data_IF_491046162285
#
_entry.id   IF_491046162285
#
_cell.length_a   1.000
_cell.length_b   1.000
_cell.length_c   1.000
_cell.angle_alpha   90.00
_cell.angle_beta   90.00
_cell.angle_gamma   90.00
#
_symmetry.space_group_name_H-M   'P 1'
#
loop_
_entity.id
_entity.type
_entity.pdbx_description
1 polymer ?
#
# COMPACT_ATOMS: atom_id res chain seq x y z
N UNK A 1 -5.38 10.95 -69.06
CA UNK A 1 -5.86 9.64 -69.98
C UNK A 1 -6.09 8.69 -69.36
N UNK A 2 -7.57 7.73 -69.90
CA UNK A 2 -7.81 6.98 -69.07
C UNK A 2 -7.57 5.55 -69.76
N UNK A 3 -8.34 4.07 -68.67
CA UNK A 3 -9.04 3.05 -69.30
C UNK A 3 -8.44 2.17 -68.03
N UNK A 4 -9.60 2.18 -67.19
CA UNK A 4 -10.86 0.68 -67.15
C UNK A 4 -10.62 0.27 -67.99
N UNK A 5 -10.72 -1.54 -67.20
CA UNK A 5 -11.55 -2.53 -67.49
C UNK A 5 -11.48 -3.69 -66.45
N UNK A 6 -12.63 -3.80 -65.78
CA UNK A 6 -13.41 -4.98 -64.95
C UNK A 6 -14.27 -4.76 -65.41
N UNK A 7 -15.19 -5.89 -64.98
CA UNK A 7 -15.58 -7.26 -63.85
C UNK A 7 -15.90 -8.49 -64.82
N UNK A 8 -16.09 -9.50 -64.10
CA UNK A 8 -17.11 -10.65 -64.16
C UNK A 8 -16.30 -11.83 -64.37
N UNK A 9 -17.19 -13.86 -64.01
CA UNK A 9 -17.52 -13.86 -62.53
C UNK A 9 -18.07 -15.27 -62.48
N UNK A 10 -18.39 -15.67 -61.54
CA UNK A 10 -19.09 -17.64 -60.95
C UNK A 10 -17.90 -18.50 -60.53
N UNK A 11 -18.19 -19.12 -59.70
CA UNK A 11 -19.58 -19.82 -59.20
C UNK A 11 -19.49 -20.21 -57.66
N UNK A 12 -20.27 -19.97 -56.37
CA UNK A 12 -20.87 -20.85 -55.25
C UNK A 12 -20.97 -22.22 -55.53
N UNK A 13 -20.53 -22.53 -54.16
CA UNK A 13 -21.25 -23.81 -53.60
C UNK A 13 -21.92 -24.42 -52.05
N UNK A 14 -22.64 -23.98 -51.52
CA UNK A 14 -23.61 -24.11 -50.70
C UNK A 14 -23.39 -25.43 -50.19
N UNK A 15 -23.20 -26.09 -49.13
CA UNK A 15 -24.40 -27.30 -48.37
C UNK A 15 -24.29 -27.30 -46.97
N UNK A 16 -25.75 -27.90 -46.64
CA UNK A 16 -26.16 -27.41 -45.74
C UNK A 16 -26.43 -28.88 -44.37
N UNK A 17 -25.71 -28.55 -42.98
CA UNK A 17 -26.56 -29.59 -41.85
C UNK A 17 -27.40 -30.57 -42.12
N UNK A 18 -26.79 -31.62 -40.70
CA UNK A 18 -27.41 -31.27 -39.77
C UNK A 18 -26.40 -31.42 -38.74
N UNK A 19 -26.79 -30.74 -37.32
CA UNK A 19 -27.93 -30.97 -36.47
C UNK A 19 -27.37 -31.38 -34.97
N UNK A 20 -27.46 -30.54 -34.26
CA UNK A 20 -27.91 -31.19 -32.39
C UNK A 20 -26.59 -31.83 -31.94
N UNK A 21 -25.90 -31.25 -30.93
CA UNK A 21 -25.67 -31.54 -29.77
C UNK A 21 -25.61 -30.19 -28.36
N UNK A 22 -26.82 -30.54 -27.51
CA UNK A 22 -26.33 -29.65 -26.49
C UNK A 22 -25.52 -30.16 -25.33
N UNK A 23 -24.94 -29.40 -24.82
CA UNK A 23 -24.26 -29.71 -23.33
C UNK A 23 -24.74 -28.20 -22.60
N UNK A 24 -24.62 -28.88 -21.17
CA UNK A 24 -25.66 -28.18 -20.78
C UNK A 24 -24.94 -26.66 -20.34
N UNK A 25 -25.91 -25.89 -19.34
CA UNK A 25 -25.51 -24.58 -18.48
C UNK A 25 -24.78 -24.59 -17.27
N UNK A 26 -23.60 -24.77 -17.15
CA UNK A 26 -23.34 -24.73 -15.58
C UNK A 26 -23.56 -23.09 -15.06
N UNK A 27 -24.39 -22.86 -13.95
CA UNK A 27 -24.59 -21.61 -13.72
C UNK A 27 -23.70 -20.69 -13.22
N UNK A 28 -23.73 -19.90 -13.43
CA UNK A 28 -23.00 -18.55 -13.25
C UNK A 28 -23.24 -18.10 -11.88
N UNK A 29 -22.64 -18.18 -10.55
CA UNK A 29 -22.64 -17.87 -9.27
C UNK A 29 -21.12 -17.60 -8.91
N UNK A 30 -20.62 -16.39 -8.67
CA UNK A 30 -19.49 -16.24 -8.19
C UNK A 30 -19.18 -14.57 -8.77
N UNK A 31 -19.72 -13.48 -8.60
CA UNK A 31 -19.23 -12.32 -8.97
C UNK A 31 -20.32 -11.52 -7.98
N UNK A 32 -19.71 -11.22 -6.61
CA UNK A 32 -19.99 -9.56 -5.85
C UNK A 32 -18.95 -9.88 -4.67
N UNK A 33 -17.90 -9.04 -4.49
CA UNK A 33 -17.01 -8.76 -3.54
C UNK A 33 -15.90 -8.20 -3.89
N UNK A 34 -16.14 -7.20 -4.42
CA UNK A 34 -14.80 -5.79 -4.11
C UNK A 34 -15.50 -4.44 -4.95
N UNK A 35 -16.54 -4.57 -5.68
CA UNK A 35 -16.65 -3.41 -6.70
C UNK A 35 -18.27 -3.00 -6.40
N UNK A 36 -18.83 -2.34 -6.22
CA UNK A 36 -20.36 -2.28 -6.25
C UNK A 36 -21.10 -1.14 -5.79
N UNK A 37 -21.43 -0.14 -6.55
CA UNK A 37 -22.49 0.66 -6.51
C UNK A 37 -23.69 0.27 -6.31
N UNK A 38 -24.86 1.00 -5.79
CA UNK A 38 -25.98 -0.09 -5.96
C UNK A 38 -26.96 1.34 -6.31
N UNK A 39 -27.67 0.62 -7.43
CA UNK A 39 -29.00 1.35 -8.20
C UNK A 39 -30.39 0.61 -6.98
N UNK A 40 -30.67 1.97 -6.83
CA UNK A 40 -32.52 1.50 -6.14
C UNK A 40 -33.08 1.16 -6.93
N UNK A 41 -34.09 0.07 -6.25
CA UNK A 41 -34.88 -0.07 -6.38
C UNK A 41 -36.60 0.06 -5.01
N UNK A 42 -37.19 0.85 -5.08
CA UNK A 42 -38.32 0.75 -4.10
C UNK A 42 -39.44 0.23 -5.09
N UNK A 43 -39.79 -0.87 -3.69
CA UNK A 43 -41.66 -1.38 -3.09
C UNK A 43 -41.67 -1.11 -1.72
N UNK A 44 -43.00 -0.98 -2.35
CA UNK A 44 -43.53 -0.14 -0.57
C UNK A 44 -44.13 -1.68 0.51
N UNK A 45 -44.47 -0.63 1.63
CA UNK A 45 -44.80 -1.24 3.05
C UNK A 45 -45.78 -1.81 3.53
N UNK A 46 -45.89 -2.43 4.18
CA UNK A 46 -46.81 -3.16 5.56
C UNK A 46 -47.36 -4.61 5.22
N UNK A 47 -47.21 -5.04 5.95
CA UNK A 47 -48.34 -6.22 7.21
C UNK A 47 -48.28 -6.97 8.01
N UNK A 48 -47.28 -6.79 8.94
CA UNK A 48 -48.50 -7.14 10.67
C UNK A 48 -48.13 -8.78 11.02
N UNK A 49 -47.25 -8.52 12.07
CA UNK A 49 -46.99 -9.27 13.45
C UNK A 49 -47.82 -11.02 13.41
N UNK A 50 -47.14 -11.95 13.66
CA UNK A 50 -46.84 -12.98 14.99
C UNK A 50 -45.69 -13.97 14.93
N UNK A 51 -45.51 -13.84 15.98
CA UNK A 51 -44.35 -14.50 16.49
C UNK A 51 -44.97 -15.75 16.94
N UNK A 52 -43.57 -17.03 16.96
CA UNK A 52 -43.71 -18.46 17.33
C UNK A 52 -42.40 -18.66 17.74
N UNK A 53 -42.22 -18.54 18.80
CA UNK A 53 -40.83 -19.09 19.36
C UNK A 53 -40.19 -20.72 19.68
N UNK A 54 -39.32 -21.29 18.88
CA UNK A 54 -38.49 -22.18 18.79
C UNK A 54 -36.77 -22.59 18.66
N UNK A 55 -36.33 -23.32 19.38
CA UNK A 55 -35.03 -22.94 19.45
C UNK A 55 -34.15 -23.35 18.54
N UNK A 56 -32.63 -23.18 17.85
CA UNK A 56 -32.09 -23.94 17.20
C UNK A 56 -30.82 -24.02 17.84
N UNK A 57 -29.74 -24.32 18.48
CA UNK A 57 -28.39 -24.60 18.62
C UNK A 57 -27.80 -24.91 17.52
N UNK A 58 -26.64 -23.89 17.40
CA UNK A 58 -25.72 -23.98 15.82
C UNK A 58 -24.67 -23.53 16.62
N UNK A 59 -23.59 -24.28 17.03
CA UNK A 59 -22.52 -24.21 17.15
C UNK A 59 -21.58 -23.84 16.16
N UNK A 60 -21.66 -22.83 15.49
CA UNK A 60 -20.32 -22.11 14.61
C UNK A 60 -19.14 -21.90 14.83
N UNK A 61 -18.05 -21.92 14.36
CA UNK A 61 -16.76 -21.47 14.99
C UNK A 61 -16.80 -20.28 15.56
N UNK A 62 -16.10 -19.74 16.30
CA UNK A 62 -16.06 -18.42 17.36
C UNK A 62 -15.37 -17.45 16.47
N UNK A 63 -15.99 -16.64 15.44
CA UNK A 63 -15.98 -15.46 15.03
C UNK A 63 -15.56 -14.65 15.84
N UNK A 64 -13.97 -14.52 16.22
CA UNK A 64 -13.17 -13.36 16.88
C UNK A 64 -13.85 -12.29 16.84
N UNK A 65 -14.98 -11.94 18.19
CA UNK A 65 -15.21 -10.53 18.27
C UNK A 65 -14.25 -9.65 18.09
N UNK A 66 -14.23 -8.79 17.45
CA UNK A 66 -13.78 -7.26 16.78
C UNK A 66 -13.82 -6.64 17.98
N UNK A 67 -12.69 -6.76 18.66
CA UNK A 67 -12.31 -5.83 19.91
C UNK A 67 -12.21 -4.61 19.83
N UNK A 68 -13.32 -3.86 20.18
CA UNK A 68 -13.70 -2.28 20.22
C UNK A 68 -12.65 -1.78 20.92
N UNK A 69 -12.18 -1.10 20.18
CA UNK A 69 -11.10 -0.34 21.22
C UNK A 69 -11.63 0.85 21.46
N UNK A 70 -11.94 1.23 23.08
CA UNK A 70 -12.03 2.47 23.38
C UNK A 70 -11.69 3.88 22.01
N UNK A 71 -12.42 4.85 22.32
CA UNK A 71 -12.00 6.13 21.49
C UNK A 71 -10.53 6.80 21.98
N UNK A 72 -10.17 6.56 23.56
CA UNK A 72 -9.20 7.09 23.79
C UNK A 72 -7.76 5.93 23.49
N UNK A 73 -8.17 4.57 23.58
CA UNK A 73 -7.05 3.62 22.86
C UNK A 73 -6.93 4.28 21.57
N UNK A 74 -7.98 4.53 20.68
CA UNK A 74 -7.86 4.80 19.02
C UNK A 74 -6.92 5.94 19.14
N UNK A 75 -7.17 7.19 19.53
CA UNK A 75 -6.04 8.25 19.53
C UNK A 75 -4.77 7.85 20.04
N UNK A 76 -5.18 7.19 21.05
CA UNK A 76 -3.20 6.88 21.34
C UNK A 76 -2.26 5.73 20.18
N UNK A 77 -3.34 4.93 19.88
CA UNK A 77 -3.18 3.67 18.94
C UNK A 77 -2.56 4.45 17.64
N UNK A 78 -3.27 5.36 17.30
CA UNK A 78 -2.95 6.44 15.72
C UNK A 78 -1.71 7.16 15.81
N UNK A 79 -1.16 7.66 17.33
CA UNK A 79 -0.01 8.31 17.31
C UNK A 79 1.06 7.32 17.52
N UNK A 80 1.18 5.90 18.06
CA UNK A 80 2.08 4.61 17.90
C UNK A 80 2.08 4.21 16.98
N UNK A 81 1.06 4.11 16.21
CA UNK A 81 1.01 3.45 14.74
C UNK A 81 2.06 3.55 13.86
N UNK A 82 3.02 3.24 13.43
CA UNK A 82 4.49 3.09 12.31
C UNK A 82 3.81 3.56 10.53
N UNK A 83 3.10 4.65 10.13
CA UNK A 83 2.32 4.80 9.04
C UNK A 83 3.40 4.91 7.81
N UNK A 84 3.17 4.68 6.71
CA UNK A 84 3.97 5.22 5.37
C UNK A 84 2.88 4.93 4.30
N UNK A 85 3.24 6.36 3.38
CA UNK A 85 2.12 6.17 2.37
C UNK A 85 3.00 5.02 1.51
N UNK A 86 2.72 4.12 0.77
CA UNK A 86 3.92 2.58 -0.30
C UNK A 86 3.23 3.58 -1.23
N UNK A 87 2.44 3.46 -2.00
CA UNK A 87 2.08 4.18 -3.37
C UNK A 87 0.85 4.09 -3.69
N UNK A 88 0.53 5.04 -4.74
CA UNK A 88 -0.77 5.28 -5.40
C UNK A 88 -0.78 4.47 -6.92
N UNK A 89 -2.35 3.43 -6.07
CA UNK A 89 -3.00 2.86 -7.79
C UNK A 89 -3.92 3.54 -8.85
N UNK A 90 -3.61 3.13 -9.63
CA UNK A 90 -4.52 3.91 -11.14
C UNK A 90 -4.40 3.34 -12.31
N UNK A 91 -5.39 3.46 -13.25
CA UNK A 91 -6.05 2.53 -14.19
C UNK A 91 -4.85 3.07 -15.53
N UNK A 92 -4.24 2.35 -16.36
CA UNK A 92 -4.14 2.62 -17.32
C UNK A 92 -4.15 2.09 -19.14
N UNK A 93 -4.58 3.50 -20.22
CA UNK A 93 -5.34 2.32 -21.65
C UNK A 93 -3.58 1.65 -21.99
N UNK A 94 -2.55 2.17 -21.87
CA UNK A 94 -1.16 1.17 -22.44
C UNK A 94 -0.22 0.99 -21.84
N UNK A 95 -0.28 0.17 -21.12
CA UNK A 95 1.26 0.11 -20.17
C UNK A 95 2.30 0.42 -20.54
N UNK A 96 2.59 -0.12 -21.83
CA UNK A 96 3.91 0.40 -22.24
C UNK A 96 4.45 1.52 -22.91
N UNK A 97 3.54 2.18 -23.38
CA UNK A 97 3.77 3.95 -23.51
C UNK A 97 3.70 4.43 -22.24
N UNK A 98 2.82 3.82 -20.44
CA UNK A 98 3.30 4.63 -19.47
C UNK A 98 4.45 4.51 -19.40
N UNK A 99 4.38 2.76 -18.79
CA UNK A 99 6.34 3.04 -18.56
C UNK A 99 7.48 3.75 -19.31
N UNK A 100 7.35 3.57 -20.66
CA UNK A 100 8.12 4.69 -21.46
C UNK A 100 7.62 5.93 -21.22
N UNK A 101 6.58 6.26 -21.12
CA UNK A 101 6.56 7.65 -20.89
C UNK A 101 7.35 8.36 -19.20
N UNK A 102 7.13 7.25 -18.24
CA UNK A 102 7.84 7.94 -17.08
C UNK A 102 9.42 7.60 -16.86
N UNK A 103 9.63 6.50 -17.61
CA UNK A 103 10.98 6.24 -17.48
C UNK A 103 11.76 7.00 -18.26
N UNK A 104 11.61 7.45 -19.78
CA UNK A 104 12.05 8.32 -20.65
C UNK A 104 12.49 10.02 -20.25
N UNK A 105 11.04 10.27 -19.97
CA UNK A 105 10.69 11.70 -19.42
C UNK A 105 10.33 12.38 -17.70
N UNK A 106 10.51 11.07 -17.35
CA UNK A 106 10.23 11.48 -15.97
C UNK A 106 11.42 10.93 -15.01
N UNK A 107 12.23 10.31 -15.73
CA UNK A 107 13.29 9.08 -14.60
C UNK A 107 12.71 8.46 -13.84
N UNK A 108 12.03 8.00 -14.02
CA UNK A 108 11.42 6.83 -13.11
C UNK A 108 12.21 5.31 -13.52
N UNK A 109 11.95 4.27 -12.56
CA UNK A 109 12.56 3.24 -12.73
C UNK A 109 11.66 2.22 -12.74
N UNK A 110 10.99 1.33 -13.90
CA UNK A 110 10.67 0.27 -13.53
C UNK A 110 11.36 -0.80 -12.21
N UNK A 111 10.28 -0.98 -11.24
CA UNK A 111 10.49 -1.70 -9.64
C UNK A 111 10.37 -2.91 -10.08
N UNK A 112 9.08 -3.53 -10.75
CA UNK A 112 8.62 -5.09 -10.74
C UNK A 112 7.26 -4.61 -11.91
N UNK A 113 7.04 -5.63 -12.29
CA UNK A 113 5.90 -5.91 -13.48
C UNK A 113 5.54 -7.07 -12.87
N UNK A 114 4.15 -7.53 -12.63
CA UNK A 114 3.46 -8.34 -12.48
C UNK A 114 2.12 -8.49 -13.43
N UNK A 115 1.94 -10.01 -13.46
CA UNK A 115 0.87 -9.80 -14.68
C UNK A 115 0.08 -11.34 -14.17
N UNK A 116 -1.52 -10.82 -14.02
CA UNK A 116 -2.26 -11.81 -13.76
C UNK A 116 -3.22 -12.02 -14.52
N UNK A 117 -3.03 -13.32 -15.61
CA UNK A 117 -3.75 -13.72 -16.28
C UNK A 117 -5.08 -14.02 -16.29
N UNK A 118 -5.28 -14.53 -14.90
CA UNK A 118 -6.61 -15.67 -14.42
C UNK A 118 -7.66 -14.34 -14.09
N UNK A 119 -6.65 -13.08 -13.77
CA UNK A 119 -8.00 -11.80 -13.35
C UNK A 119 -7.60 -10.96 -14.65
N UNK A 120 -7.08 -11.00 -15.57
CA UNK A 120 -7.28 -10.30 -16.64
C UNK A 120 -6.81 -8.83 -16.62
N UNK A 121 -5.62 -8.87 -15.81
CA UNK A 121 -4.79 -7.28 -15.19
C UNK A 121 -3.36 -7.44 -15.56
N UNK A 122 -2.25 -6.76 -15.74
CA UNK A 122 -0.97 -6.71 -15.89
C UNK A 122 -0.92 -5.27 -14.07
N UNK A 123 0.26 -5.44 -13.54
CA UNK A 123 0.70 -4.43 -12.82
C UNK A 123 2.36 -3.79 -13.43
N UNK A 124 2.25 -2.67 -13.00
CA UNK A 124 3.70 -2.66 -13.38
C UNK A 124 3.86 -1.10 -11.83
N UNK A 125 5.00 -1.33 -11.01
CA UNK A 125 5.51 -0.39 -9.94
C UNK A 125 6.76 0.36 -10.69
N UNK A 126 6.46 1.65 -10.46
CA UNK A 126 7.58 2.43 -10.69
C UNK A 126 7.95 3.71 -10.02
N UNK A 127 8.99 3.72 -9.45
CA UNK A 127 9.45 5.30 -8.64
C UNK A 127 11.05 5.86 -8.56
N UNK A 128 11.02 6.45 -7.77
CA UNK A 128 12.62 6.53 -7.84
C UNK A 128 13.69 5.88 -6.76
N UNK A 129 12.97 5.21 -6.17
CA UNK A 129 13.93 4.11 -5.88
C UNK A 129 13.33 2.79 -5.06
N UNK A 130 13.21 1.67 -3.97
CA UNK A 130 13.10 0.97 -4.16
C UNK A 130 11.81 1.00 -3.10
N UNK A 131 10.32 0.10 -3.17
CA UNK A 131 9.21 0.03 -2.90
C UNK A 131 9.13 0.00 -1.25
N UNK A 132 10.37 -0.42 -0.70
CA UNK A 132 10.02 -0.78 1.08
C UNK A 132 10.45 0.80 1.60
N UNK A 133 11.43 1.58 0.91
CA UNK A 133 11.46 2.93 1.30
C UNK A 133 10.99 4.18 0.71
N UNK A 134 10.59 4.07 -0.38
CA UNK A 134 10.16 4.67 -1.47
C UNK A 134 7.99 4.93 -1.33
N UNK A 135 7.86 5.99 -1.78
CA UNK A 135 6.33 5.85 -2.49
C UNK A 135 6.95 5.88 -3.78
N UNK A 136 5.56 4.74 -4.77
CA UNK A 136 5.96 4.43 -5.76
C UNK A 136 4.25 4.51 -6.70
N UNK A 137 4.43 4.45 -7.78
CA UNK A 137 3.14 4.62 -8.30
C UNK A 137 2.89 2.92 -8.76
N UNK A 138 1.50 2.29 -8.65
CA UNK A 138 1.26 0.61 -9.65
C UNK A 138 0.25 1.06 -10.62
N UNK A 139 0.57 0.96 -11.23
CA UNK A 139 -0.17 1.09 -12.57
C UNK A 139 -1.11 -0.12 -12.75
N UNK A 140 -2.48 0.14 -13.27
CA UNK A 140 -3.13 -1.24 -13.49
C UNK A 140 -3.06 -0.93 -14.55
N UNK A 141 -3.26 -1.99 -15.67
CA UNK A 141 -3.61 -2.24 -17.12
C UNK A 141 -4.94 -3.15 -16.91
N UNK A 142 -5.82 -3.38 -17.28
CA UNK A 142 -7.04 -4.23 -17.73
C UNK A 142 -6.83 -5.24 -19.26
N UNK A 143 -6.91 -6.07 -19.12
CA UNK A 143 -6.70 -6.21 -20.78
C UNK A 143 -7.67 -5.96 -21.91
N UNK A 144 -7.63 -5.24 -22.53
CA UNK A 144 -9.14 -4.96 -23.83
C UNK A 144 -9.17 -3.37 -23.29
N UNK A 145 -9.02 -2.73 -21.58
CA UNK A 145 -9.41 -1.39 -21.82
C UNK A 145 -8.45 -0.31 -21.96
N UNK A 146 -8.88 0.45 -22.87
CA UNK A 146 -7.96 1.48 -23.45
C UNK A 146 -7.81 2.90 -23.07
N UNK A 147 -8.91 3.17 -22.43
CA UNK A 147 -9.33 4.37 -21.72
C UNK A 147 -10.12 4.47 -20.23
N UNK A 148 -9.76 5.48 -19.68
CA UNK A 148 -10.59 5.59 -18.05
C UNK A 148 -10.71 6.88 -18.09
N UNK A 149 -12.39 7.40 -17.28
CA UNK A 149 -12.54 8.50 -16.99
C UNK A 149 -11.73 8.97 -15.95
N UNK A 150 -10.95 10.09 -15.46
CA UNK A 150 -10.30 10.84 -14.51
C UNK A 150 -11.17 11.44 -13.53
N UNK A 151 -12.46 11.75 -14.08
CA UNK A 151 -13.39 12.67 -13.01
C UNK A 151 -12.78 13.81 -12.74
N UNK A 152 -13.54 14.55 -12.35
CA UNK A 152 -13.35 16.20 -11.70
C UNK A 152 -12.49 16.21 -10.10
N UNK A 153 -12.24 15.07 -9.41
CA UNK A 153 -12.32 14.92 -8.22
C UNK A 153 -10.72 14.92 -8.19
N UNK A 154 -9.83 14.02 -8.87
CA UNK A 154 -8.53 13.98 -9.27
C UNK A 154 -8.10 15.30 -9.63
N UNK A 155 -6.89 14.99 -8.78
CA UNK A 155 -5.98 16.99 -8.85
C UNK A 155 -4.59 16.43 -10.35
N UNK A 156 -4.03 16.03 -9.48
CA UNK A 156 -2.67 15.35 -9.84
C UNK A 156 -1.51 14.34 -8.96
N UNK A 157 -0.53 14.44 -9.56
CA UNK A 157 0.54 13.69 -8.81
C UNK A 157 1.80 14.54 -8.92
N UNK A 158 2.37 14.87 -7.79
CA UNK A 158 3.26 16.20 -7.72
C UNK A 158 5.24 14.97 -7.34
N UNK A 159 5.83 15.59 -8.97
CA UNK A 159 7.15 15.55 -8.88
C UNK A 159 7.87 16.28 -8.42
N UNK A 160 9.13 16.18 -7.35
CA UNK A 160 10.11 17.46 -7.35
C UNK A 160 10.90 16.77 -8.23
N UNK A 161 11.82 18.37 -9.08
CA UNK A 161 12.52 18.16 -9.77
C UNK A 161 13.31 19.31 -9.46
N UNK A 162 15.00 19.04 -9.57
CA UNK A 162 15.87 20.15 -9.45
C UNK A 162 15.82 21.44 -10.12
N UNK A 163 15.51 21.37 -11.64
CA UNK A 163 15.29 21.98 -12.64
C UNK A 163 13.54 21.95 -13.60
N UNK A 164 13.14 22.37 -13.44
CA UNK A 164 11.65 22.30 -13.84
C UNK A 164 12.01 22.76 -15.51
N UNK A 165 12.12 23.83 -15.60
CA UNK A 165 12.50 24.17 -17.35
C UNK A 165 13.10 22.94 -18.30
N UNK A 166 14.40 22.47 -17.79
CA UNK A 166 15.17 21.78 -18.37
C UNK A 166 14.35 20.04 -18.04
N UNK A 167 13.71 19.82 -16.86
CA UNK A 167 12.71 18.75 -17.17
C UNK A 167 11.56 19.04 -18.49
N UNK A 168 10.57 20.28 -18.26
CA UNK A 168 9.50 20.13 -19.06
C UNK A 168 10.32 20.12 -20.90
N UNK A 169 11.85 20.84 -20.80
CA UNK A 169 12.19 20.70 -22.36
C UNK A 169 12.61 19.47 -22.97
N UNK A 170 12.78 18.42 -21.82
CA UNK A 170 13.16 16.85 -22.16
C UNK A 170 11.96 16.12 -22.34
N UNK A 171 10.73 16.47 -21.80
CA UNK A 171 9.22 16.03 -22.02
C UNK A 171 8.71 16.92 -23.32
N UNK A 172 9.02 17.68 -23.60
CA UNK A 172 8.68 18.12 -24.67
C UNK A 172 9.47 17.57 -26.14
N UNK A 173 10.37 17.62 -26.25
CA UNK A 173 11.64 16.86 -27.01
C UNK A 173 11.26 15.02 -27.18
N UNK A 174 10.41 14.97 -25.91
CA UNK A 174 9.94 13.28 -26.23
C UNK A 174 8.46 13.37 -26.69
N UNK A 175 7.82 14.51 -26.78
CA UNK A 175 6.62 14.35 -27.36
C UNK A 175 5.57 14.56 -26.24
N UNK A 176 6.30 14.75 -25.08
CA UNK A 176 4.84 14.98 -24.11
C UNK A 176 4.04 15.91 -23.87
N UNK A 177 3.00 16.10 -23.70
CA UNK A 177 1.86 17.11 -23.51
C UNK A 177 2.54 18.49 -22.07
N UNK A 178 2.85 19.67 -22.83
CA UNK A 178 3.31 20.38 -21.39
C UNK A 178 1.73 21.50 -21.39
N UNK A 179 0.86 21.38 -19.75
CA UNK A 179 -0.67 21.84 -20.09
C UNK A 179 -0.20 23.42 -19.14
N UNK A 180 0.73 23.49 -18.48
CA UNK A 180 1.52 24.43 -17.73
C UNK A 180 2.48 24.92 -17.91
N UNK A 181 3.13 25.87 -18.90
CA UNK A 181 4.71 26.54 -18.84
C UNK A 181 5.10 26.54 -17.57
N UNK A 182 6.26 25.78 -17.42
CA UNK A 182 7.48 26.79 -16.17
C UNK A 182 7.23 28.15 -15.67
N UNK A 183 7.05 28.10 -14.41
CA UNK A 183 6.97 29.19 -13.87
C UNK A 183 6.55 29.60 -12.39
N UNK A 184 6.50 30.71 -12.05
CA UNK A 184 6.03 30.88 -10.28
C UNK A 184 4.76 30.58 -10.44
N UNK A 185 4.40 29.85 -9.12
CA UNK A 185 2.79 29.35 -9.04
C UNK A 185 2.08 31.33 -8.27
N UNK A 186 1.41 30.64 -9.11
CA UNK A 186 -0.03 31.81 -8.61
C UNK A 186 -0.10 32.60 -7.36
N UNK A 187 0.80 33.25 -6.98
CA UNK A 187 0.42 34.13 -5.56
C UNK A 187 1.84 33.31 -4.93
N UNK A 188 2.88 32.96 -5.08
CA UNK A 188 3.86 32.38 -4.85
C UNK A 188 5.61 32.79 -5.59
N UNK A 189 6.34 31.92 -4.87
CA UNK A 189 7.75 32.33 -5.47
C UNK A 189 8.38 30.84 -6.57
N UNK A 190 7.52 29.88 -5.59
CA UNK A 190 8.11 28.27 -6.37
C UNK A 190 7.94 28.22 -7.76
N UNK A 191 8.40 27.64 -8.75
CA UNK A 191 8.80 27.41 -9.89
C UNK A 191 8.06 25.90 -10.16
N UNK A 192 7.13 25.79 -10.96
CA UNK A 192 6.00 24.82 -11.13
C UNK A 192 5.77 24.47 -12.66
N UNK A 193 5.84 23.46 -13.16
CA UNK A 193 4.82 23.53 -14.59
C UNK A 193 3.96 22.11 -14.21
N UNK A 194 3.01 22.32 -15.50
CA UNK A 194 2.00 21.02 -15.77
C UNK A 194 2.05 20.13 -17.02
N UNK A 195 2.50 18.50 -16.72
CA UNK A 195 2.37 17.77 -17.70
C UNK A 195 1.19 17.10 -17.97
N UNK A 196 1.19 16.71 -18.76
CA UNK A 196 0.28 15.38 -19.07
C UNK A 196 0.27 14.24 -19.42
N UNK A 197 0.44 12.90 -18.65
CA UNK A 197 0.98 11.79 -18.82
C UNK A 197 -0.11 10.93 -20.61
N UNK A 198 0.14 9.86 -21.01
CA UNK A 198 -0.73 9.05 -22.22
C UNK A 198 -1.72 9.22 -21.88
N UNK A 199 -2.48 8.68 -20.08
CA UNK A 199 -4.20 8.70 -20.17
C UNK A 199 -4.60 10.06 -19.94
N UNK A 200 -3.47 11.17 -19.39
CA UNK A 200 -4.15 12.59 -19.28
C UNK A 200 -3.98 12.34 -17.93
N UNK A 201 -3.65 11.83 -16.92
CA UNK A 201 -3.05 12.25 -15.66
C UNK A 201 -1.85 13.23 -15.37
N UNK A 202 -2.84 14.64 -14.86
CA UNK A 202 -2.16 15.70 -14.76
C UNK A 202 -0.81 15.03 -13.43
N UNK A 203 0.22 15.44 -14.06
CA UNK A 203 1.67 15.71 -12.99
C UNK A 203 2.16 17.16 -12.61
N UNK A 204 1.82 17.66 -11.43
CA UNK A 204 3.03 19.10 -11.12
C UNK A 204 4.21 18.73 -11.36
N UNK A 205 5.50 19.58 -11.76
CA UNK A 205 6.92 19.36 -11.63
C UNK A 205 6.81 20.47 -10.65
N UNK A 206 7.97 20.39 -9.66
CA UNK A 206 8.20 21.24 -8.30
C UNK A 206 9.41 21.36 -8.44
N UNK A 207 10.08 22.68 -8.83
CA UNK A 207 10.98 22.73 -8.56
C UNK A 207 11.41 23.10 -7.04
N UNK A 208 12.42 22.66 -6.74
CA UNK A 208 12.88 21.73 -5.35
C UNK A 208 14.79 21.33 -5.28
N UNK A 209 15.42 21.37 -4.02
CA UNK A 209 16.81 20.79 -3.94
C UNK A 209 16.43 19.28 -4.21
N UNK A 210 17.48 18.65 -4.44
CA UNK A 210 17.69 17.41 -4.25
C UNK A 210 16.90 16.80 -2.74
N UNK A 211 15.69 15.88 -3.18
CA UNK A 211 15.09 15.42 -1.94
C UNK A 211 15.39 13.62 -2.27
N UNK A 212 14.85 13.27 -0.94
CA UNK A 212 14.65 11.66 -0.96
C UNK A 212 13.76 11.47 -1.85
N UNK A 213 12.21 12.07 -1.66
CA UNK A 213 11.24 11.56 -2.17
C UNK A 213 10.69 12.35 -3.38
N UNK A 214 11.11 12.00 -4.78
CA UNK A 214 10.63 12.84 -5.67
C UNK A 214 9.37 12.40 -5.97
N UNK A 215 8.76 11.52 -5.97
CA UNK A 215 7.33 11.40 -6.51
C UNK A 215 6.21 11.73 -4.67
N UNK A 216 6.44 13.13 -4.81
CA UNK A 216 6.25 13.94 -3.38
C UNK A 216 4.39 14.34 -3.04
N UNK A 217 3.94 14.26 -3.96
CA UNK A 217 2.85 14.29 -4.01
C UNK A 217 0.81 13.53 -4.64
N UNK A 218 0.03 13.29 -3.65
CA UNK A 218 -1.10 12.96 -4.74
C UNK A 218 -1.83 14.24 -4.23
N UNK A 219 -2.63 14.93 -5.29
CA UNK A 219 -3.60 15.95 -5.04
C UNK A 219 -5.11 15.35 -5.15
N UNK A 220 -5.89 15.20 -4.35
CA UNK A 220 -7.35 15.34 -4.26
C UNK A 220 -8.03 16.76 -3.78
N UNK A 221 -9.20 16.42 -5.16
CA UNK A 221 -10.18 17.62 -4.61
C UNK A 221 -11.49 16.97 -3.72
N UNK A 222 -11.63 17.85 -2.45
CA UNK A 222 -12.63 17.83 -1.33
C UNK A 222 -13.94 18.50 -1.14
N UNK A 223 -14.55 18.08 -0.92
CA UNK A 223 -16.02 19.39 -0.52
C UNK A 223 -16.17 20.34 0.60
N UNK A 224 -15.33 19.82 1.60
CA UNK A 224 -15.21 20.39 2.87
C UNK A 224 -13.62 19.96 3.65
N UNK A 225 -12.75 20.97 3.24
CA UNK A 225 -11.55 21.15 3.94
C UNK A 225 -11.13 20.39 5.66
N UNK A 226 -12.30 20.92 6.26
CA UNK A 226 -11.54 21.56 7.47
C UNK A 226 -12.17 19.74 8.01
N UNK A 227 -13.26 19.20 7.60
CA UNK A 227 -13.93 17.76 7.79
C UNK A 227 -12.52 16.85 7.10
N UNK A 228 -12.24 17.06 5.93
CA UNK A 228 -11.22 16.24 5.53
C UNK A 228 -9.87 15.83 6.24
N UNK A 229 -9.52 17.33 6.56
CA UNK A 229 -8.31 17.66 7.66
C UNK A 229 -8.55 16.41 8.79
N UNK A 230 -9.90 17.09 9.50
CA UNK A 230 -9.76 16.01 10.56
C UNK A 230 -10.15 14.87 10.39
N UNK A 231 -10.20 14.27 9.34
CA UNK A 231 -10.75 12.44 9.26
C UNK A 231 -8.87 12.21 8.85
N UNK A 232 -8.27 12.81 7.90
CA UNK A 232 -6.89 12.57 8.11
C UNK A 232 -6.00 12.82 9.10
N UNK A 233 -6.50 13.39 10.03
CA UNK A 233 -5.50 13.57 11.18
C UNK A 233 -6.01 12.56 12.31
N UNK A 234 -7.37 12.05 12.29
CA UNK A 234 -7.91 11.14 13.17
C UNK A 234 -8.28 10.04 13.23
N UNK A 235 -8.40 9.62 11.75
CA UNK A 235 -8.39 7.99 11.21
C UNK A 235 -7.26 7.58 10.92
N UNK A 236 -6.27 8.59 10.11
CA UNK A 236 -5.22 8.56 9.64
C UNK A 236 -4.04 8.23 10.60
N UNK A 237 -3.65 9.51 11.53
CA UNK A 237 -3.08 9.79 12.45
C UNK A 237 -1.73 10.66 10.93
N UNK A 238 -2.32 11.36 10.15
CA UNK A 238 -1.37 12.46 9.23
C UNK A 238 -1.39 13.55 10.25
N UNK A 239 -0.50 14.26 10.11
CA UNK A 239 0.00 15.71 10.51
C UNK A 239 -0.70 17.01 9.37
N UNK A 240 -1.27 17.81 9.75
CA UNK A 240 -1.31 18.98 8.57
C UNK A 240 0.28 19.92 8.70
N UNK A 241 0.52 19.73 7.89
CA UNK A 241 1.64 20.46 7.77
C UNK A 241 2.18 21.28 7.13
N UNK A 242 0.94 21.62 6.40
CA UNK A 242 0.32 23.14 5.65
C UNK A 242 -0.66 23.31 5.39
N UNK A 243 -1.09 24.34 5.73
CA UNK A 243 -2.57 25.34 5.12
C UNK A 243 -2.51 26.32 4.68
N UNK A 244 -3.03 26.56 3.16
CA UNK A 244 -2.63 28.10 2.67
C UNK A 244 -4.36 28.04 1.78
N UNK A 245 -4.69 29.16 2.33
CA UNK A 245 -5.77 29.99 1.25
C UNK A 245 -5.41 30.90 0.44
N UNK A 246 -6.31 31.18 -0.76
CA UNK A 246 -6.15 32.01 -1.40
C UNK A 246 -7.32 32.65 -2.56
N UNK A 247 -7.72 33.19 -1.46
CA UNK A 247 -8.96 34.14 -1.98
C UNK A 247 -9.81 34.55 -3.43
N UNK A 248 -8.40 34.79 -4.26
CA UNK A 248 -8.00 35.80 -5.48
C UNK A 248 -8.17 34.71 -6.10
N UNK A 249 -7.82 33.44 -6.22
CA UNK A 249 -8.30 32.20 -7.43
C UNK A 249 -9.51 31.41 -6.47
N UNK A 250 -9.72 31.81 -4.97
CA UNK A 250 -11.13 30.89 -4.58
C UNK A 250 -10.75 29.45 -4.51
N UNK A 251 -9.30 28.51 -3.56
CA UNK A 251 -9.30 27.52 -3.68
C UNK A 251 -8.51 27.77 -2.37
N UNK A 252 -8.86 26.53 -1.42
CA UNK A 252 -7.64 26.66 0.21
C UNK A 252 -7.17 25.10 -0.44
N UNK A 253 -5.86 25.07 0.47
CA UNK A 253 -5.52 23.60 0.17
C UNK A 253 -4.48 23.56 1.54
N UNK A 254 -4.72 22.03 1.94
CA UNK A 254 -4.25 21.40 2.97
C UNK A 254 -2.82 19.84 2.57
N UNK A 255 -2.05 20.24 2.97
CA UNK A 255 -0.62 19.22 3.03
C UNK A 255 -0.64 18.44 4.28
N UNK A 256 -1.07 17.10 3.84
CA UNK A 256 -1.71 15.98 5.35
C UNK A 256 -0.17 14.68 4.52
N UNK A 257 0.31 14.36 5.93
CA UNK A 257 1.65 13.57 5.89
C UNK A 257 2.51 12.59 6.81
N UNK A 258 3.27 12.16 7.12
CA UNK A 258 4.25 10.97 8.17
C UNK A 258 5.09 11.84 8.67
N UNK A 259 5.42 12.95 7.73
CA UNK A 259 6.84 13.70 7.91
C UNK A 259 6.74 15.16 7.43
N UNK A 260 8.14 15.55 7.39
CA UNK A 260 8.50 17.14 6.65
C UNK A 260 8.31 16.89 5.07
N UNK A 261 7.37 17.93 4.81
CA UNK A 261 6.83 17.67 3.08
C UNK A 261 7.81 18.21 2.06
N UNK A 262 8.90 18.61 2.41
CA UNK A 262 10.12 18.01 1.47
C UNK A 262 10.61 17.28 1.88
N UNK A 263 10.65 16.20 2.33
CA UNK A 263 11.44 14.63 2.42
C UNK A 263 10.12 13.45 2.15
N UNK A 264 9.19 14.18 2.29
CA UNK A 264 8.41 12.94 2.16
C UNK A 264 7.50 12.89 1.46
N UNK A 265 6.19 11.55 0.62
CA UNK A 265 5.26 12.35 0.02
C UNK A 265 4.17 12.41 1.17
N UNK A 266 3.03 13.22 0.32
CA UNK A 266 1.94 13.99 0.78
C UNK A 266 0.79 13.73 0.23
N UNK A 267 -0.27 14.18 0.99
CA UNK A 267 -1.68 14.24 0.44
C UNK A 267 -2.06 15.69 0.20
N UNK A 268 -1.96 16.38 -0.51
CA UNK A 268 -2.48 17.75 -1.37
C UNK A 268 -3.92 17.22 -1.33
N UNK A 269 -4.98 18.58 -0.28
CA UNK A 269 -6.28 18.16 -0.40
C UNK A 269 -6.79 19.90 -0.57
N UNK A 270 -7.43 19.46 -1.51
CA UNK A 270 -7.64 21.01 -2.35
C UNK A 270 -9.39 21.28 -2.66
N UNK A 271 -9.93 22.44 -1.55
CA UNK A 271 -10.95 22.78 -1.46
C UNK A 271 -10.89 23.99 -2.67
N UNK A 272 -12.29 23.86 -3.63
CA UNK A 272 -12.64 25.27 -4.48
C UNK A 272 -13.91 25.85 -3.66
N UNK A 273 -13.61 26.95 -3.76
CA UNK A 273 -14.99 27.69 -3.03
C UNK A 273 -16.33 27.80 -2.98
N UNK A 274 -17.20 26.74 -2.68
CA UNK A 274 -18.45 26.52 -3.05
C UNK A 274 -18.97 24.92 -3.42
N UNK A 275 -17.61 24.24 -4.06
CA UNK A 275 -17.67 23.12 -4.70
C UNK A 275 -17.77 22.33 -3.49
N UNK A 276 -19.05 21.53 -3.71
CA UNK A 276 -19.03 20.26 -2.20
C UNK A 276 -18.88 18.96 -2.95
N UNK A 277 -19.32 18.61 -4.20
CA UNK A 277 -18.95 17.42 -4.89
C UNK A 277 -18.06 17.41 -6.02
N UNK A 278 -17.24 16.49 -6.42
CA UNK A 278 -16.42 16.10 -7.67
C UNK A 278 -16.52 14.31 -7.74
N UNK A 279 -17.02 14.59 -8.94
CA UNK A 279 -16.58 13.04 -9.77
C UNK A 279 -15.44 12.54 -9.29
N UNK A 280 -15.71 11.15 -9.07
CA UNK A 280 -14.12 10.07 -9.13
C UNK A 280 -13.84 9.53 -10.44
N UNK A 281 -14.84 9.36 -11.33
CA UNK A 281 -14.23 8.82 -12.60
C UNK A 281 -14.29 7.40 -11.88
N UNK A 282 -13.69 6.23 -13.06
CA UNK A 282 -13.02 5.62 -12.95
C UNK A 282 -11.84 4.89 -12.98
N UNK A 283 -10.59 6.05 -13.12
CA UNK A 283 -9.35 5.83 -13.63
C UNK A 283 -8.15 5.39 -12.34
N UNK A 284 -8.47 6.56 -11.25
CA UNK A 284 -8.00 6.60 -10.03
C UNK A 284 -8.71 5.37 -9.26
N UNK A 285 -7.54 4.29 -8.42
CA UNK A 285 -7.98 3.42 -7.77
C UNK A 285 -8.33 3.75 -5.78
N UNK A 286 -6.85 4.00 -6.15
CA UNK A 286 -6.94 4.35 -4.11
C UNK A 286 -5.39 4.51 -3.78
N UNK A 287 -4.80 4.91 -2.36
CA UNK A 287 -3.75 5.20 -2.11
C UNK A 287 -3.29 4.09 -1.11
N UNK A 288 -2.71 3.68 -1.44
CA UNK A 288 -2.16 2.20 0.24
C UNK A 288 -1.24 2.97 1.00
N UNK A 289 -1.61 2.56 2.56
CA UNK A 289 -0.80 3.31 2.94
C UNK A 289 -0.64 1.88 4.30
N UNK A 290 0.90 2.08 4.68
CA UNK A 290 1.63 1.07 5.47
C UNK A 290 1.04 1.40 6.83
N UNK A 291 0.73 0.07 7.99
CA UNK A 291 0.29 0.19 9.04
C UNK A 291 0.82 -0.72 9.73
N UNK A 292 0.98 -0.77 11.49
CA UNK A 292 1.87 -2.14 12.36
C UNK A 292 0.40 -2.64 12.32
N UNK A 293 -0.87 -2.47 12.34
CA UNK A 293 -2.30 -3.27 12.73
C UNK A 293 -3.43 -2.67 11.55
N UNK A 294 -3.77 -3.89 10.78
CA UNK A 294 -5.09 -3.17 10.01
C UNK A 294 -6.37 -3.71 10.64
N UNK A 295 -6.35 -4.49 11.55
CA UNK A 295 -7.90 -4.05 12.21
C UNK A 295 -7.93 -3.33 13.52
N UNK A 296 -7.04 -2.92 14.40
CA UNK A 296 -7.20 -1.38 14.60
C UNK A 296 -7.28 -0.23 13.80
N UNK A 297 -6.89 -0.09 12.53
CA UNK A 297 -6.38 0.87 11.94
C UNK A 297 -8.04 0.80 11.24
N UNK A 298 -9.04 -0.28 10.59
CA UNK A 298 -10.23 -0.17 10.67
C UNK A 298 -11.12 0.29 11.31
N UNK A 299 -10.92 -0.11 12.47
CA UNK A 299 -12.03 0.55 13.63
C UNK A 299 -11.56 2.18 13.86
N UNK A 300 -10.86 2.63 14.14
CA UNK A 300 -9.83 3.60 14.11
C UNK A 300 -11.02 4.72 12.98
N UNK A 301 -11.17 3.97 11.48
CA UNK A 301 -11.30 4.79 10.48
C UNK A 301 -13.18 4.65 10.61
N UNK A 302 -14.04 3.90 11.13
CA UNK A 302 -15.14 3.46 11.46
C UNK A 302 -16.03 5.09 12.85
N UNK A 303 -14.83 5.19 13.50
CA UNK A 303 -15.08 6.02 14.43
C UNK A 303 -14.82 7.42 14.04
N UNK A 304 -14.05 7.58 12.72
CA UNK A 304 -14.16 8.77 12.44
C UNK A 304 -15.20 9.47 11.08
N UNK A 305 -15.66 8.38 10.90
CA UNK A 305 -16.71 9.08 9.66
C UNK A 305 -16.40 8.04 8.42
N UNK A 306 -14.99 7.44 8.35
CA UNK A 306 -14.60 6.59 7.09
C UNK A 306 -15.37 5.06 7.31
N UNK A 307 -15.86 4.81 6.19
CA UNK A 307 -16.64 4.03 5.45
C UNK A 307 -15.47 2.62 5.01
N UNK A 308 -15.50 1.53 6.06
CA UNK A 308 -14.96 0.32 5.64
C UNK A 308 -15.58 -0.43 4.38
N UNK A 309 -14.96 -0.69 3.15
CA UNK A 309 -15.49 -1.21 1.89
C UNK A 309 -14.66 -2.74 1.87
N UNK A 310 -13.36 -3.18 2.69
CA UNK A 310 -13.16 -4.64 2.80
C UNK A 310 -12.59 -4.33 4.50
N UNK A 311 -13.71 -5.60 5.17
CA UNK A 311 -13.05 -5.59 6.49
C UNK A 311 -11.34 -6.38 6.87
N UNK A 312 -10.74 -5.75 7.58
CA UNK A 312 -9.53 -6.11 7.73
C UNK A 312 -9.26 -7.77 7.94
N UNK A 313 -8.52 -8.33 7.23
CA UNK A 313 -7.90 -9.61 7.24
C UNK A 313 -7.16 -10.11 5.83
N UNK A 314 -6.54 -11.43 6.33
CA UNK A 314 -5.45 -11.72 4.61
C UNK A 314 -6.32 -11.64 4.01
N UNK A 315 -5.70 -11.47 2.72
CA UNK A 315 -5.90 -11.78 0.90
C UNK A 315 -5.95 -13.28 0.62
N UNK A 316 -7.27 -13.70 0.08
CA UNK A 316 -7.14 -14.96 0.09
C UNK A 316 -5.92 -15.22 -1.06
N UNK A 317 -5.72 -16.67 -0.91
CA UNK A 317 -4.30 -17.30 -1.46
C UNK A 317 -2.73 -16.69 -1.13
N UNK A 318 -2.55 -14.87 -0.38
CA UNK A 318 -1.42 -14.78 0.24
C UNK A 318 -1.45 -14.15 1.44
N UNK A 319 -0.72 -14.44 2.60
CA UNK A 319 -1.21 -13.54 4.15
C UNK A 319 -1.13 -12.59 4.00
N UNK A 320 -1.05 -11.68 3.24
CA UNK A 320 -0.77 -10.19 3.44
C UNK A 320 -2.15 -9.54 3.82
N UNK A 321 -1.93 -9.06 5.06
CA UNK A 321 -2.94 -8.56 5.89
C UNK A 321 -3.90 -7.00 5.17
N UNK A 322 -5.37 -6.81 4.99
CA UNK A 322 -5.51 -5.23 4.71
C UNK A 322 -6.58 -5.22 4.77
N UNK A 323 -6.96 -3.80 5.01
CA UNK A 323 -8.06 -3.40 5.38
C UNK A 323 -8.08 -2.13 4.59
N UNK A 324 -9.58 -2.13 3.61
CA UNK A 324 -9.99 -1.31 2.65
C UNK A 324 -10.96 -0.26 2.88
N UNK A 325 -11.08 1.07 2.57
CA UNK A 325 -11.90 2.19 3.66
C UNK A 325 -12.01 3.29 2.52
N UNK A 326 -13.63 4.27 2.41
CA UNK A 326 -13.34 5.38 1.28
C UNK A 326 -13.37 6.56 2.74
N UNK A 327 -12.98 7.69 2.23
CA UNK A 327 -13.10 8.56 3.44
C UNK A 327 -14.33 9.69 3.49
N UNK A 328 -15.16 10.68 3.97
CA UNK A 328 -15.71 11.50 3.68
C UNK A 328 -16.40 12.05 2.66
N UNK A 329 -15.56 12.05 1.32
CA UNK A 329 -15.76 12.45 -0.01
C UNK A 329 -16.03 11.23 -0.90
N UNK A 330 -15.39 9.80 -0.64
CA UNK A 330 -15.32 8.62 -1.27
C UNK A 330 -14.24 8.53 -1.85
N UNK A 331 -12.88 8.97 -1.56
CA UNK A 331 -11.51 8.83 -1.97
C UNK A 331 -10.90 7.12 -1.17
N UNK A 332 -10.86 6.57 -2.11
CA UNK A 332 -10.34 5.22 -1.66
C UNK A 332 -9.18 5.06 -0.63
N UNK A 333 -8.81 4.33 -0.22
CA UNK A 333 -7.28 3.94 0.74
C UNK A 333 -7.32 2.89 1.24
N UNK A 334 -6.54 2.17 1.18
CA UNK A 334 -5.94 0.53 1.43
C UNK A 334 -4.64 0.71 2.25
N UNK A 335 -5.12 0.07 3.83
CA UNK A 335 -4.31 -0.34 4.68
C UNK A 335 -3.97 -1.21 4.66
N UNK A 336 -2.50 -1.45 4.66
CA UNK A 336 -1.84 -3.01 4.31
C UNK A 336 -0.84 -3.17 5.46
N UNK A 337 -0.85 -4.31 5.79
CA UNK A 337 -0.02 -4.71 7.24
C UNK A 337 1.51 -5.03 7.08
N UNK A 338 2.77 -3.93 7.34
CA UNK A 338 3.97 -3.87 7.42
C UNK A 338 4.48 -4.92 8.18
N UNK A 339 4.11 -6.10 7.86
CA UNK A 339 5.55 -6.76 8.15
C UNK A 339 6.91 -6.58 8.29
N UNK A 340 7.07 -5.52 9.31
CA UNK A 340 8.37 -4.79 9.68
C UNK A 340 8.73 -5.65 11.05
N UNK A 341 8.73 -7.07 10.52
CA UNK A 341 9.84 -7.92 11.48
C UNK A 341 10.80 -6.95 11.69
N UNK A 342 11.23 -6.62 13.16
CA UNK A 342 12.88 -6.43 12.99
C UNK A 342 14.03 -6.61 12.05
N UNK A 343 14.70 -5.59 11.91
CA UNK A 343 15.85 -6.52 10.70
C UNK A 343 16.72 -7.75 11.40
N UNK A 344 16.04 -8.55 12.02
CA UNK A 344 16.20 -10.14 12.22
C UNK A 344 15.42 -11.09 10.93
N UNK A 345 14.74 -10.53 10.17
CA UNK A 345 13.86 -11.17 9.54
C UNK A 345 14.55 -11.97 8.47
N UNK A 346 15.41 -11.45 8.01
CA UNK A 346 16.56 -11.94 6.78
C UNK A 346 17.71 -12.89 6.86
N UNK A 347 17.43 -13.24 8.42
CA UNK A 347 18.35 -14.27 8.65
C UNK A 347 17.10 -15.01 8.94
N UNK A 348 17.28 -16.04 7.50
CA UNK A 348 16.75 -17.43 7.85
C UNK A 348 17.04 -18.09 9.42
N UNK A 349 16.50 -18.77 10.17
CA UNK A 349 16.92 -19.73 11.23
C UNK A 349 17.81 -20.48 11.12
N UNK A 350 19.00 -19.99 10.79
CA UNK A 350 20.24 -20.37 11.14
C UNK A 350 20.42 -21.39 12.60
N UNK A 351 19.67 -22.53 12.63
CA UNK A 351 20.10 -23.14 14.33
C UNK A 351 21.37 -22.98 14.90
N UNK A 352 21.43 -21.71 15.85
CA UNK A 352 22.88 -21.28 16.58
C UNK A 352 22.70 -22.55 17.45
N UNK A 353 23.22 -23.54 17.39
CA UNK A 353 23.37 -24.66 18.19
C UNK A 353 24.56 -24.04 19.47
N UNK A 354 24.46 -23.21 20.74
CA UNK A 354 25.22 -22.98 21.62
C UNK A 354 25.94 -24.58 22.09
N UNK A 355 27.27 -24.49 22.09
CA UNK A 355 27.43 -25.13 23.71
C UNK A 355 28.37 -24.50 24.35
N UNK A 356 27.78 -25.34 25.91
CA UNK A 356 28.38 -24.34 26.94
C UNK A 356 29.91 -25.42 27.59
N UNK A 357 30.73 -25.47 27.58
CA UNK A 357 32.41 -25.53 28.05
C UNK A 357 32.62 -25.04 29.45
N UNK A 358 32.66 -25.58 30.51
CA UNK A 358 33.48 -25.46 31.71
C UNK A 358 34.37 -25.92 31.58
N UNK A 359 35.73 -24.81 31.95
CA UNK A 359 37.49 -25.23 31.99
C UNK A 359 37.54 -24.23 33.08
N UNK A 360 38.26 -25.06 34.59
CA UNK A 360 38.81 -24.43 35.31
C UNK A 360 38.02 -22.54 35.60
N UNK A 361 37.31 -23.05 35.80
CA UNK A 361 36.04 -21.92 36.77
C UNK A 361 36.03 -21.07 35.76
N UNK A 362 36.00 -20.97 34.24
CA UNK A 362 35.46 -19.86 33.30
C UNK A 362 34.91 -21.24 32.26
N UNK A 363 33.69 -20.55 31.91
CA UNK A 363 32.39 -20.23 31.31
C UNK A 363 32.68 -19.96 29.98
N UNK A 364 32.46 -20.76 28.70
CA UNK A 364 32.56 -20.32 27.22
C UNK A 364 31.59 -21.19 26.73
N UNK A 365 31.17 -19.85 25.88
CA UNK A 365 30.08 -20.10 25.12
C UNK A 365 30.23 -20.19 23.88
N UNK A 366 30.15 -21.40 22.48
CA UNK A 366 30.42 -21.59 21.45
C UNK A 366 29.58 -21.56 20.57
N UNK A 367 29.32 -20.43 19.73
CA UNK A 367 27.94 -20.75 18.96
C UNK A 367 28.49 -20.79 17.60
N UNK A 368 27.97 -22.01 16.92
CA UNK A 368 27.96 -22.33 15.29
C UNK A 368 27.45 -21.87 14.56
N UNK A 369 28.07 -21.01 13.67
CA UNK A 369 26.83 -19.87 12.77
C UNK A 369 27.85 -20.15 11.87
N UNK A 370 27.33 -21.06 10.63
CA UNK A 370 27.74 -21.30 9.80
C UNK A 370 27.13 -20.25 8.52
N UNK A 371 28.54 -19.57 7.91
CA UNK A 371 30.19 -20.29 7.75
C UNK A 371 31.53 -19.33 9.13
N UNK A 372 30.99 -18.88 10.10
CA UNK A 372 32.10 -18.02 10.70
C UNK A 372 31.65 -18.31 11.92
N UNK A 373 33.00 -18.87 12.79
CA UNK A 373 32.97 -19.48 14.31
C UNK A 373 33.13 -17.93 14.93
N UNK A 374 31.99 -17.44 16.05
CA UNK A 374 32.52 -16.82 16.42
C UNK A 374 32.88 -16.97 17.90
N UNK A 375 33.99 -16.42 18.93
CA UNK A 375 34.47 -16.75 20.31
C UNK A 375 34.22 -15.56 21.08
N UNK A 376 33.63 -15.68 22.30
CA UNK A 376 32.66 -14.52 22.92
C UNK A 376 33.14 -15.22 24.14
N UNK A 377 34.11 -13.95 25.15
CA UNK A 377 34.47 -14.58 26.24
C UNK A 377 33.51 -13.47 27.30
N UNK A 378 32.89 -14.40 27.94
CA UNK A 378 32.13 -13.82 29.29
C UNK A 378 32.58 -13.29 30.61
N UNK A 379 32.33 -12.20 30.91
CA UNK A 379 32.91 -11.22 32.19
C UNK A 379 31.79 -12.43 33.46
N UNK A 380 33.10 -11.60 34.60
CA UNK A 380 32.39 -12.92 35.60
C UNK A 380 31.15 -12.24 36.10
N UNK A 381 30.99 -11.65 35.81
CA UNK A 381 29.14 -10.73 36.47
C UNK A 381 28.62 -11.24 36.08
N UNK A 382 28.49 -11.93 34.67
CA UNK A 382 27.42 -12.54 33.78
C UNK A 382 26.97 -13.86 35.02
N UNK A 383 28.57 -14.69 35.19
CA UNK A 383 28.03 -15.94 35.29
C UNK A 383 27.14 -16.26 36.93
N UNK A 384 27.32 -15.23 37.67
CA UNK A 384 26.49 -15.11 38.81
C UNK A 384 24.61 -15.26 38.74
N UNK A 385 24.84 -14.28 37.48
CA UNK A 385 23.50 -14.11 37.05
C UNK A 385 22.47 -15.50 36.47
N UNK A 386 23.72 -16.45 35.29
CA UNK A 386 23.38 -17.83 35.01
C UNK A 386 22.88 -18.49 36.22
N UNK A 387 23.72 -18.60 37.33
CA UNK A 387 23.78 -19.96 38.64
C UNK A 387 22.64 -19.55 39.14
N UNK A 388 22.39 -18.83 39.52
CA UNK A 388 20.75 -18.02 39.96
C UNK A 388 18.99 -18.37 39.28
N UNK A 389 19.04 -18.43 38.00
CA UNK A 389 18.75 -18.87 37.15
C UNK A 389 17.91 -20.02 36.91
N UNK A 390 18.86 -21.09 36.36
CA UNK A 390 18.42 -22.28 35.61
C UNK A 390 18.81 -23.60 36.09
N UNK A 391 18.89 -23.93 37.60
CA UNK A 391 18.61 -25.19 37.98
C UNK A 391 17.70 -25.66 38.44
N UNK A 392 17.10 -26.52 36.86
CA UNK A 392 15.79 -27.42 36.75
C UNK A 392 16.54 -27.89 35.39
N UNK A 393 17.46 -28.89 35.83
CA UNK A 393 17.80 -30.05 34.79
C UNK A 393 16.64 -31.46 34.81
N UNK A 394 16.12 -31.87 33.22
CA UNK A 394 14.89 -33.19 33.76
C UNK A 394 16.55 -34.18 33.26
N UNK A 395 16.77 -35.35 33.77
CA UNK A 395 17.82 -36.21 34.08
C UNK A 395 17.37 -36.71 32.71
N UNK A 396 18.41 -36.92 31.61
CA UNK A 396 18.33 -37.62 30.66
C UNK A 396 19.51 -38.90 30.84
N UNK A 397 19.08 -40.11 31.43
CA UNK A 397 20.46 -41.25 30.92
C UNK A 397 20.17 -41.78 29.75
N UNK A 398 20.98 -41.70 29.13
CA UNK A 398 21.99 -42.31 28.05
C UNK A 398 23.05 -43.18 28.25
N UNK A 399 23.27 -44.68 28.69
CA UNK A 399 24.26 -45.15 28.92
C UNK A 399 25.11 -45.46 27.82
N UNK A 400 26.25 -44.77 27.77
CA UNK A 400 27.32 -45.29 26.37
C UNK A 400 28.34 -44.40 26.79
N UNK A 401 29.35 -45.06 27.36
CA UNK A 401 30.58 -44.78 27.60
C UNK A 401 31.05 -43.22 28.38
N UNK A 402 31.62 -43.09 29.57
CA UNK A 402 32.62 -42.45 30.41
C UNK A 402 32.53 -40.89 30.25
N UNK A 403 31.23 -39.75 30.09
CA UNK A 403 31.27 -38.93 29.71
C UNK A 403 30.26 -38.06 30.05
N UNK A 404 29.86 -37.53 31.44
CA UNK A 404 28.50 -36.67 31.97
C UNK A 404 28.76 -35.26 31.07
N UNK A 405 28.11 -35.56 29.82
CA UNK A 405 27.84 -34.12 29.56
C UNK A 405 26.15 -34.00 29.75
N UNK A 406 26.43 -32.54 30.21
CA UNK A 406 25.16 -31.99 30.53
C UNK A 406 24.51 -31.33 29.33
N UNK A 407 23.88 -31.84 28.79
CA UNK A 407 23.17 -30.58 27.28
C UNK A 407 21.91 -29.75 28.12
N UNK A 408 22.46 -28.37 28.10
CA UNK A 408 21.23 -27.82 28.50
C UNK A 408 20.96 -26.98 26.94
N UNK A 409 19.70 -27.02 26.55
CA UNK A 409 19.12 -26.31 25.44
C UNK A 409 18.55 -25.42 26.23
N UNK A 410 19.54 -23.78 25.33
CA UNK A 410 18.97 -22.60 25.79
C UNK A 410 18.21 -21.82 24.64
N UNK A 411 16.94 -21.64 25.05
CA UNK A 411 16.48 -20.47 24.95
C UNK A 411 16.75 -19.18 25.14
N UNK A 412 17.73 -18.10 24.37
CA UNK A 412 17.89 -16.94 24.73
C UNK A 412 17.16 -15.48 24.22
N UNK A 413 16.11 -15.63 24.17
CA UNK A 413 15.70 -13.98 24.02
C UNK A 413 16.80 -12.85 23.98
N UNK A 414 17.31 -12.90 23.26
CA UNK A 414 18.25 -11.58 23.06
C UNK A 414 17.01 -10.17 23.13
N UNK A 415 16.85 -9.91 24.29
CA UNK A 415 16.47 -8.66 25.05
C UNK A 415 17.31 -7.98 25.75
N UNK A 416 18.41 -6.82 25.57
CA UNK A 416 19.17 -6.69 26.77
C UNK A 416 20.68 -7.20 26.40
N UNK A 417 20.99 -6.26 25.31
CA UNK A 417 22.82 -5.83 26.00
C UNK A 417 23.46 -4.48 24.71
N UNK A 418 23.02 -3.80 24.39
CA UNK A 418 23.34 -2.56 23.69
C UNK A 418 23.89 -1.76 24.60
N UNK A 419 25.10 -1.97 25.23
CA UNK A 419 25.60 -0.54 26.29
C UNK A 419 27.40 -0.77 26.03
N UNK A 420 27.68 0.11 24.98
CA UNK A 420 28.99 0.69 25.31
C UNK A 420 29.98 -0.08 24.29
N UNK A 421 30.00 0.12 22.73
CA UNK A 421 31.21 0.23 22.27
C UNK A 421 30.98 1.10 20.60
N UNK A 422 30.76 2.61 21.11
CA UNK A 422 31.50 3.64 20.24
C UNK A 422 32.57 4.44 21.72
N UNK A 423 33.54 3.64 21.84
CA UNK A 423 34.93 4.50 21.57
C UNK A 423 36.33 4.02 21.87
N UNK A 424 36.15 3.75 20.34
CA UNK A 424 37.80 4.50 20.35
C UNK A 424 38.27 3.66 18.70
#
# INVERSE_FOLDING_TARGET
MARLLSPLPIATAAAVFPSRFRIPAVSVARRQALFGGRVGLRVPARLSTRGVSAGAEASGPAARAATVISPEEAVEWVKKDRRRLLHVVYRVGDLDKTIKFYTECLGMKLLRRRDIPEERYTNAFLGYGPEDSHFVVELTYNYGVESYDIGSGFGHFGIAVEDVEKTVELIKAKGGTVTREPGPVKGGKSVIAFIEDPDGYKFELIERGPTPEPLCQVMLRVGDLDRAISFYEKAFGMELLRRKDNPQYKYTIAMMGYGPEDKHAVLELTYNYGVKEYDKGNAYAQIAIGTDDVYKTAEVVRQNGGQITREPGPLPGISTKITACTDPDGWKSVCVYLDLVSPFSHFLPFMCVGVVFILEDCLFLVFFCMPQLLLLTISQQFKNYIKQRFFFCIDVQTKVGQISQKMCILEMCFSLCYCSLFHK
#
